data_IF_070948428926
#
_entry.id   IF_070948428926
#
_cell.length_a   1.000
_cell.length_b   1.000
_cell.length_c   1.000
_cell.angle_alpha   90.00
_cell.angle_beta   90.00
_cell.angle_gamma   90.00
#
_symmetry.space_group_name_H-M   'P 1'
#
loop_
_entity.id
_entity.type
_entity.pdbx_description
1 polymer ?
#
# COMPACT_ATOMS: atom_id res chain seq x y z
N UNK A 1 5.88 24.12 2.90
CA UNK A 1 5.28 24.37 4.15
C UNK A 1 6.49 24.44 5.53
N UNK A 2 7.09 25.96 5.94
CA UNK A 2 7.81 25.68 6.84
C UNK A 2 7.51 24.63 7.89
N UNK A 3 8.57 24.32 8.37
CA UNK A 3 8.95 23.27 9.58
C UNK A 3 7.90 23.40 10.69
N UNK A 4 7.69 24.73 10.94
CA UNK A 4 6.68 25.31 12.09
C UNK A 4 5.29 25.61 11.44
N UNK A 5 4.71 25.55 10.38
CA UNK A 5 3.64 25.68 10.18
C UNK A 5 3.00 24.24 9.64
N UNK A 6 3.91 23.32 9.35
CA UNK A 6 3.16 21.80 9.98
C UNK A 6 3.54 21.73 10.72
N UNK A 7 4.18 21.50 11.46
CA UNK A 7 3.77 21.58 13.31
C UNK A 7 2.52 21.71 13.70
N UNK A 8 2.31 23.42 14.09
CA UNK A 8 1.34 23.71 13.91
C UNK A 8 0.03 23.21 13.34
N UNK A 9 -0.41 23.09 12.15
CA UNK A 9 -0.84 22.24 11.76
C UNK A 9 -1.65 20.83 12.06
N UNK A 10 -0.89 20.44 12.39
CA UNK A 10 -0.62 19.12 13.18
C UNK A 10 -0.84 18.74 14.66
N UNK A 11 -0.69 19.87 14.96
CA UNK A 11 -1.25 19.93 16.39
C UNK A 11 -2.42 20.57 16.15
N UNK A 12 -2.67 21.56 15.69
CA UNK A 12 -4.05 21.67 15.71
C UNK A 12 -5.21 20.70 15.26
N UNK A 13 -4.97 19.76 14.45
CA UNK A 13 -5.50 18.70 13.59
C UNK A 13 -5.71 17.35 15.31
N UNK A 14 -4.88 17.25 15.81
CA UNK A 14 -4.59 16.55 16.79
C UNK A 14 -5.78 17.01 17.96
N UNK A 15 -5.73 18.18 18.26
CA UNK A 15 -6.51 18.60 19.37
C UNK A 15 -7.69 18.74 18.67
N UNK A 16 -8.21 18.98 17.68
CA UNK A 16 -9.52 18.82 17.14
C UNK A 16 -10.27 17.48 17.14
N UNK A 17 -9.20 16.58 16.55
CA UNK A 17 -9.28 15.24 16.64
C UNK A 17 -9.05 14.52 17.95
N UNK A 18 -9.32 14.13 18.99
CA UNK A 18 -8.65 13.23 20.03
C UNK A 18 -8.39 11.82 20.29
N UNK A 19 -8.89 11.26 19.25
CA UNK A 19 -8.99 9.80 18.81
C UNK A 19 -7.64 9.81 17.93
N UNK A 20 -7.34 10.55 16.96
CA UNK A 20 -6.40 10.46 16.24
C UNK A 20 -5.40 11.43 16.75
N UNK A 21 -5.33 11.60 17.23
CA UNK A 21 -4.18 12.26 18.58
C UNK A 21 -3.37 11.21 19.30
N UNK A 22 -4.51 10.35 19.75
CA UNK A 22 -4.22 9.29 20.68
C UNK A 22 -3.60 7.73 20.23
N UNK A 23 -3.68 7.57 18.80
CA UNK A 23 -3.63 7.20 17.84
C UNK A 23 -1.93 7.30 17.36
N UNK A 24 -1.53 8.61 17.11
CA UNK A 24 -0.20 9.27 17.13
C UNK A 24 0.50 8.85 18.10
N UNK A 25 -0.02 9.58 19.20
CA UNK A 25 0.87 9.14 20.56
C UNK A 25 1.25 7.73 20.97
N UNK A 26 0.14 6.74 20.59
CA UNK A 26 0.41 5.25 20.74
C UNK A 26 1.46 4.96 19.89
N UNK A 27 1.05 5.28 18.74
CA UNK A 27 2.43 4.96 17.47
C UNK A 27 3.43 5.52 17.93
N UNK A 28 3.96 6.54 18.36
CA UNK A 28 4.87 7.11 18.73
C UNK A 28 5.92 6.36 19.56
N UNK A 29 5.12 6.50 21.42
CA UNK A 29 5.18 5.40 21.85
C UNK A 29 5.82 4.13 21.80
N UNK A 30 5.29 3.15 21.03
CA UNK A 30 5.32 2.14 20.22
C UNK A 30 6.69 2.51 19.32
N UNK A 31 7.08 3.06 18.70
CA UNK A 31 8.53 3.82 18.38
C UNK A 31 9.18 3.63 19.18
N UNK A 32 9.39 4.13 19.97
CA UNK A 32 9.96 4.67 20.98
C UNK A 32 10.53 3.64 21.93
N UNK A 33 9.72 2.19 21.91
CA UNK A 33 10.04 1.11 22.95
C UNK A 33 10.35 0.40 21.87
N UNK A 34 10.35 0.28 20.66
CA UNK A 34 10.80 -0.59 19.45
C UNK A 34 12.05 -0.02 19.21
N UNK A 35 12.61 1.35 19.42
CA UNK A 35 14.37 1.59 19.25
C UNK A 35 15.24 0.69 19.79
N UNK A 36 14.87 0.11 21.00
CA UNK A 36 15.35 -0.41 22.00
C UNK A 36 15.60 -1.98 21.70
N UNK A 37 14.98 -2.48 20.61
CA UNK A 37 15.42 -3.92 20.51
C UNK A 37 16.46 -3.72 18.85
N UNK A 38 17.42 -4.74 18.62
CA UNK A 38 18.52 -5.25 17.49
C UNK A 38 17.47 -5.34 16.33
N UNK A 39 17.73 -3.92 15.72
CA UNK A 39 17.68 -4.35 14.07
C UNK A 39 17.95 -5.58 13.54
N UNK A 40 17.28 -6.82 13.03
CA UNK A 40 17.68 -7.87 12.66
C UNK A 40 18.21 -7.41 11.14
N UNK A 41 19.45 -8.38 11.10
CA UNK A 41 20.65 -7.69 9.66
C UNK A 41 19.98 -9.14 9.00
N UNK A 42 19.07 -8.78 8.06
CA UNK A 42 18.65 -10.60 7.03
C UNK A 42 19.44 -10.58 6.07
N UNK A 43 20.68 -12.00 6.50
CA UNK A 43 22.12 -11.97 5.39
C UNK A 43 21.46 -11.50 4.08
N UNK A 44 22.23 -10.86 3.40
CA UNK A 44 22.38 -10.03 2.29
C UNK A 44 22.21 -10.73 1.10
N UNK A 45 21.43 -12.11 1.33
CA UNK A 45 21.21 -13.03 0.06
C UNK A 45 20.21 -12.24 -0.92
N UNK A 46 20.37 -11.30 -1.55
CA UNK A 46 19.30 -10.88 -2.46
C UNK A 46 18.48 -11.83 -3.36
N UNK A 47 17.69 -12.47 -2.81
CA UNK A 47 16.82 -13.67 -3.77
C UNK A 47 16.24 -12.44 -5.11
N UNK A 48 16.18 -13.42 -6.50
CA UNK A 48 15.65 -12.81 -7.65
C UNK A 48 14.17 -13.02 -7.28
N UNK A 49 13.09 -12.34 -8.05
CA UNK A 49 11.94 -12.81 -7.78
C UNK A 49 11.44 -13.99 -8.55
N UNK A 50 12.17 -14.75 -9.72
CA UNK A 50 12.00 -15.69 -10.33
C UNK A 50 12.57 -16.85 -9.23
N UNK A 51 13.75 -16.81 -8.76
CA UNK A 51 13.98 -17.86 -7.80
C UNK A 51 12.97 -18.30 -6.58
N UNK A 52 12.49 -17.15 -5.60
CA UNK A 52 11.23 -17.08 -4.80
C UNK A 52 10.12 -18.03 -5.30
N UNK A 53 10.06 -17.56 -6.83
CA UNK A 53 8.66 -17.98 -7.15
C UNK A 53 8.77 -19.65 -7.68
N UNK A 54 10.04 -19.92 -8.67
CA UNK A 54 10.28 -21.18 -8.15
C UNK A 54 10.51 -21.78 -7.17
N UNK A 55 10.98 -21.52 -5.66
CA UNK A 55 10.89 -22.05 -4.68
C UNK A 55 9.29 -22.31 -4.07
N UNK A 56 8.55 -21.46 -4.03
CA UNK A 56 7.33 -21.21 -3.45
C UNK A 56 6.26 -22.84 -4.57
N UNK A 57 6.59 -22.00 -5.68
CA UNK A 57 5.77 -22.76 -6.74
C UNK A 57 6.01 -23.51 -7.98
N UNK A 58 6.95 -24.59 -7.47
CA UNK A 58 7.78 -25.08 -8.90
C UNK A 58 7.01 -25.18 -10.47
N UNK A 59 5.52 -26.18 -9.86
CA UNK A 59 4.89 -26.19 -11.11
C UNK A 59 4.59 -25.12 -11.83
N UNK A 60 4.43 -23.86 -11.30
CA UNK A 60 4.19 -22.94 -12.21
C UNK A 60 4.95 -21.55 -12.30
N UNK A 61 6.09 -22.18 -12.31
CA UNK A 61 7.45 -21.41 -12.68
C UNK A 61 7.31 -20.47 -14.03
N UNK A 62 6.76 -22.03 -14.98
CA UNK A 62 7.14 -21.56 -16.27
C UNK A 62 6.23 -20.65 -17.02
N UNK A 63 4.86 -19.81 -16.46
CA UNK A 63 3.87 -19.09 -16.32
C UNK A 63 4.70 -17.55 -15.93
N UNK A 64 5.57 -17.46 -15.43
CA UNK A 64 6.17 -16.36 -14.43
C UNK A 64 6.54 -15.01 -16.13
N UNK A 65 7.06 -15.66 -17.13
CA UNK A 65 7.61 -14.74 -17.81
C UNK A 65 6.33 -14.11 -19.14
N UNK A 66 5.37 -15.01 -18.90
CA UNK A 66 4.02 -14.19 -19.24
C UNK A 66 3.37 -13.45 -18.35
N UNK A 67 3.00 -14.02 -17.33
CA UNK A 67 2.51 -13.13 -16.03
C UNK A 67 2.96 -11.64 -16.22
N UNK A 68 4.68 -11.59 -16.17
CA UNK A 68 5.34 -10.57 -16.06
C UNK A 68 4.98 -9.36 -17.26
N UNK A 69 4.74 -9.99 -18.60
CA UNK A 69 3.93 -9.43 -19.66
C UNK A 69 2.61 -8.63 -19.03
N UNK A 70 1.94 -9.32 -18.58
CA UNK A 70 0.67 -8.60 -18.19
C UNK A 70 0.01 -7.58 -17.45
N UNK A 71 1.43 -7.23 -16.54
CA UNK A 71 1.57 -6.18 -15.99
C UNK A 71 2.10 -4.44 -16.35
N UNK A 72 2.54 -5.07 -17.74
CA UNK A 72 3.03 -3.80 -18.53
C UNK A 72 2.23 -2.89 -18.84
N UNK A 73 0.81 -2.73 -19.01
CA UNK A 73 -0.20 -1.79 -18.66
C UNK A 73 -0.01 -0.48 -17.76
N UNK A 74 0.24 -1.71 -16.65
CA UNK A 74 -0.24 -1.29 -14.96
C UNK A 74 1.31 -0.55 -14.58
N UNK A 75 2.52 -0.74 -14.39
CA UNK A 75 3.37 -0.39 -14.68
C UNK A 75 3.97 0.77 -15.24
N UNK A 76 3.23 1.14 -16.44
CA UNK A 76 3.13 2.38 -17.46
C UNK A 76 1.98 3.01 -16.79
N UNK A 77 0.88 2.72 -16.41
CA UNK A 77 0.17 3.25 -15.51
C UNK A 77 0.42 4.26 -13.97
N UNK A 78 1.42 3.25 -13.45
CA UNK A 78 1.94 3.82 -11.95
C UNK A 78 2.74 4.58 -12.74
N UNK A 79 3.94 4.87 -13.27
CA UNK A 79 4.70 5.63 -13.88
C UNK A 79 4.30 7.14 -14.08
N UNK A 80 2.79 7.27 -14.70
CA UNK A 80 2.84 8.05 -15.21
C UNK A 80 2.38 9.18 -13.81
N UNK A 81 1.46 7.73 -13.12
CA UNK A 81 0.73 8.67 -11.80
C UNK A 81 1.82 9.30 -11.31
N UNK A 82 2.93 8.85 -10.92
CA UNK A 82 4.21 8.89 -10.06
C UNK A 82 5.06 10.36 -11.02
N UNK A 83 4.73 10.32 -11.82
CA UNK A 83 5.52 11.38 -13.05
C UNK A 83 4.75 12.89 -12.95
N UNK A 84 3.25 12.39 -12.58
CA UNK A 84 2.70 13.56 -12.06
C UNK A 84 3.15 14.21 -10.68
N UNK A 85 2.85 13.25 -9.90
CA UNK A 85 3.41 13.91 -8.53
C UNK A 85 4.73 14.19 -8.38
N UNK A 86 5.62 13.64 -9.05
CA UNK A 86 7.21 13.93 -8.88
C UNK A 86 7.24 15.46 -8.24
N UNK A 87 6.63 16.65 -8.88
CA UNK A 87 6.64 17.92 -8.75
C UNK A 87 5.56 18.99 -8.07
N UNK A 88 5.21 17.68 -7.26
CA UNK A 88 4.32 18.56 -6.08
C UNK A 88 4.99 18.25 -4.75
N UNK A 89 4.68 19.39 -4.39
CA UNK A 89 5.15 19.41 -3.10
C UNK A 89 4.46 18.78 -2.01
N UNK A 90 5.39 17.96 -1.10
CA UNK A 90 4.96 17.03 0.12
C UNK A 90 5.47 17.91 1.23
N UNK A 91 4.29 18.04 2.42
CA UNK A 91 2.90 17.56 2.22
C UNK A 91 2.21 18.51 1.63
N UNK A 92 1.04 17.64 0.70
CA UNK A 92 0.02 19.06 0.22
C UNK A 92 -1.13 18.16 -0.43
N UNK A 93 -2.67 18.77 -0.26
CA UNK A 93 -3.59 17.91 -0.86
C UNK A 93 -3.00 17.46 -1.86
N UNK A 94 -2.54 17.46 -3.10
CA UNK A 94 -1.93 16.95 -3.91
C UNK A 94 -1.30 15.75 -3.79
N UNK A 95 -0.16 16.05 -3.02
CA UNK A 95 0.42 14.57 -2.72
C UNK A 95 0.46 14.35 -1.09
N UNK A 96 -0.44 13.53 -0.79
CA UNK A 96 -1.12 13.47 0.91
C UNK A 96 -0.32 12.34 1.44
N UNK A 97 0.94 11.58 0.97
CA UNK A 97 1.74 10.46 1.15
C UNK A 97 3.21 10.99 0.28
N UNK A 98 4.13 10.40 1.55
CA UNK A 98 5.51 10.59 0.45
C UNK A 98 5.62 9.42 -0.33
N UNK A 99 6.11 9.24 -1.50
CA UNK A 99 6.40 8.68 -2.43
C UNK A 99 7.56 7.34 -1.74
N UNK A 100 8.27 7.45 -0.44
CA UNK A 100 9.00 6.82 -0.52
C UNK A 100 8.27 5.34 0.42
N UNK A 101 6.99 5.63 1.07
CA UNK A 101 6.29 4.73 1.47
C UNK A 101 5.38 3.92 0.29
N UNK A 102 5.62 4.15 -1.02
CA UNK A 102 4.95 2.99 -1.85
C UNK A 102 5.91 2.10 -2.38
N UNK A 103 4.94 0.75 -2.68
CA UNK A 103 5.38 -0.10 -2.94
C UNK A 103 6.42 -0.05 -4.38
N UNK A 104 7.55 -0.41 -4.35
CA UNK A 104 7.81 -0.54 -5.91
C UNK A 104 7.13 -1.85 -6.66
N UNK A 105 7.85 -1.57 -8.11
CA UNK A 105 7.15 -2.49 -9.06
C UNK A 105 7.71 -4.15 -8.76
N UNK A 106 8.56 -4.65 -8.37
CA UNK A 106 9.28 -5.55 -8.30
C UNK A 106 7.95 -6.34 -7.05
N UNK A 107 7.81 -5.79 -5.82
CA UNK A 107 7.05 -6.03 -4.78
C UNK A 107 5.66 -6.15 -5.20
N UNK A 108 5.63 -5.25 -6.15
CA UNK A 108 3.80 -5.21 -6.52
C UNK A 108 3.69 -6.51 -7.53
N UNK A 109 4.50 -6.76 -8.69
CA UNK A 109 5.34 -8.14 -9.80
C UNK A 109 4.44 -9.26 -8.47
N UNK A 110 5.34 -9.68 -7.56
CA UNK A 110 5.07 -10.33 -6.94
C UNK A 110 3.84 -10.89 -6.41
N UNK A 111 3.37 -9.72 -5.77
CA UNK A 111 1.90 -9.73 -5.57
C UNK A 111 1.05 -10.09 -5.91
N UNK A 112 1.23 -9.67 -7.77
CA UNK A 112 0.00 -9.89 -8.69
C UNK A 112 0.56 -11.70 -9.30
N UNK A 113 1.38 -12.15 -8.65
CA UNK A 113 2.05 -13.24 -9.65
C UNK A 113 1.34 -14.20 -8.42
N UNK A 114 1.32 -14.01 -7.39
CA UNK A 114 1.00 -14.47 -6.18
C UNK A 114 -0.42 -14.97 -6.21
N UNK A 115 -0.94 -13.75 -6.49
CA UNK A 115 -2.61 -14.09 -6.45
C UNK A 115 -3.04 -14.95 -7.96
N UNK A 116 -2.27 -14.28 -8.54
CA UNK A 116 -2.72 -14.93 -10.09
C UNK A 116 -2.67 -16.68 -10.19
N UNK A 117 -1.75 -17.25 -9.24
CA UNK A 117 -1.20 -18.22 -8.82
C UNK A 117 -2.02 -19.22 -7.71
N UNK A 118 -2.19 -18.61 -6.61
CA UNK A 118 -3.23 -18.88 -5.60
C UNK A 118 -4.36 -18.80 -6.08
N UNK A 119 -5.21 -17.74 -6.77
CA UNK A 119 -6.26 -17.68 -7.09
C UNK A 119 -7.28 -17.33 -5.46
N UNK A 120 -7.07 -16.22 -4.59
CA UNK A 120 -7.87 -16.52 -3.41
C UNK A 120 -9.08 -15.98 -3.62
N UNK A 121 -9.74 -16.10 -2.48
CA UNK A 121 -11.28 -15.70 -3.02
C UNK A 121 -11.35 -14.59 -1.88
N UNK A 122 -10.25 -13.86 -1.13
CA UNK A 122 -10.28 -12.65 0.13
C UNK A 122 -8.74 -12.74 0.18
N UNK A 123 -8.38 -11.18 -0.26
CA UNK A 123 -7.28 -10.72 0.44
C UNK A 123 -7.28 -9.30 1.44
N UNK A 124 -6.33 -9.59 2.30
CA UNK A 124 -6.81 -8.37 3.13
C UNK A 124 -5.62 -7.99 3.11
N UNK A 125 -5.70 -6.46 3.36
CA UNK A 125 -4.46 -5.46 2.99
C UNK A 125 -4.75 -4.06 4.06
N UNK A 126 -3.61 -3.89 5.02
CA UNK A 126 -3.41 -2.75 5.67
C UNK A 126 -2.52 -1.75 5.19
N UNK A 127 -3.26 -0.51 5.33
CA UNK A 127 -2.04 0.18 4.46
C UNK A 127 -2.18 0.74 3.04
N UNK A 128 -2.89 1.26 2.30
CA UNK A 128 -3.30 1.77 0.73
C UNK A 128 -2.56 2.57 0.84
N UNK A 129 -2.54 3.86 1.08
CA UNK A 129 -2.12 5.37 1.05
C UNK A 129 -2.57 5.44 -0.12
N UNK A 130 -1.73 5.48 -2.03
CA UNK A 130 -1.88 5.66 -3.17
C UNK A 130 -2.81 4.54 -3.98
N UNK A 131 -2.50 3.40 -3.40
CA UNK A 131 -3.24 1.99 -4.00
C UNK A 131 -2.22 1.67 -4.58
N UNK A 132 -1.08 1.19 -4.41
CA UNK A 132 -0.14 0.91 -5.76
C UNK A 132 -0.21 -1.01 -4.83
N UNK A 133 0.77 -1.71 -4.00
CA UNK A 133 -0.32 -3.17 -4.04
C UNK A 133 -1.62 -3.37 -4.20
N UNK A 134 -2.51 -2.74 -3.88
CA UNK A 134 -4.15 -2.88 -4.37
C UNK A 134 -4.09 -2.61 -5.72
N UNK A 135 -3.74 -1.98 -6.43
CA UNK A 135 -3.61 -2.51 -8.08
C UNK A 135 -3.12 -3.37 -8.80
N UNK A 136 -2.14 -4.21 -8.04
CA UNK A 136 -1.49 -5.70 -8.86
C UNK A 136 -2.19 -6.22 -7.91
N UNK A 137 -2.56 -6.23 -7.04
CA UNK A 137 -3.74 -7.52 -6.55
C UNK A 137 -4.87 -7.59 -7.08
N UNK A 138 -5.51 -6.63 -7.15
CA UNK A 138 -6.60 -6.53 -8.06
C UNK A 138 -6.48 -6.25 -9.64
N UNK A 139 -5.67 -6.04 -10.26
CA UNK A 139 -5.50 -6.73 -11.47
C UNK A 139 -5.55 -8.49 -11.39
N UNK A 140 -4.82 -8.72 -10.49
CA UNK A 140 -4.62 -10.07 -10.71
C UNK A 140 -5.97 -10.84 -10.29
N UNK A 141 -6.85 -10.18 -9.33
CA UNK A 141 -7.92 -10.65 -9.09
C UNK A 141 -9.37 -10.87 -10.16
N UNK A 142 -9.15 -9.65 -10.85
CA UNK A 142 -9.99 -9.28 -11.86
C UNK A 142 -9.68 -10.22 -13.16
N UNK A 143 -8.17 -10.46 -13.53
CA UNK A 143 -8.19 -11.39 -14.63
C UNK A 143 -8.31 -12.77 -14.27
N UNK A 144 -8.64 -13.18 -12.43
CA UNK A 144 -8.80 -14.23 -12.17
C UNK A 144 -10.34 -14.44 -12.34
N UNK A 145 -11.29 -13.57 -12.64
CA UNK A 145 -12.65 -13.57 -12.40
C UNK A 145 -13.03 -13.91 -11.13
N UNK A 146 -12.05 -13.80 -10.01
CA UNK A 146 -12.66 -14.41 -8.83
C UNK A 146 -11.58 -13.59 -7.80
N UNK A 147 -12.41 -13.50 -6.56
CA UNK A 147 -11.69 -12.63 -5.10
C UNK A 147 -12.39 -11.42 -5.10
N UNK A 148 -12.02 -11.11 -3.63
CA UNK A 148 -12.10 -9.85 -3.33
C UNK A 148 -10.71 -9.10 -2.82
N UNK A 149 -10.47 -7.88 -2.70
CA UNK A 149 -9.75 -7.09 -1.73
C UNK A 149 -10.37 -6.34 -0.59
N UNK A 150 -9.72 -6.35 0.36
CA UNK A 150 -10.46 -5.34 2.09
C UNK A 150 -8.84 -4.81 2.26
N UNK A 151 -9.29 -3.79 1.92
CA UNK A 151 -7.92 -2.53 2.27
C UNK A 151 -8.64 -1.82 3.53
N UNK A 152 -7.87 -1.87 4.92
CA UNK A 152 -8.07 -1.16 5.48
C UNK A 152 -7.53 -0.12 5.61
N UNK A 153 -7.59 1.15 5.70
CA UNK A 153 -6.65 2.50 5.90
C UNK A 153 -7.43 3.53 6.54
N UNK A 154 -6.82 4.44 6.95
CA UNK A 154 -7.48 5.39 7.82
C UNK A 154 -6.25 6.98 7.40
N UNK A 155 -6.83 8.16 7.71
CA UNK A 155 -6.50 9.22 7.48
C UNK A 155 -6.01 9.50 8.79
N UNK A 156 -4.76 10.31 8.84
CA UNK A 156 -3.96 10.63 10.11
C UNK A 156 -3.84 11.99 9.97
N UNK A 157 -3.52 12.69 8.66
CA UNK A 157 -2.64 13.94 8.78
C UNK A 157 -4.44 15.52 8.23
N UNK A 158 -4.28 16.80 8.27
CA UNK A 158 -5.15 17.27 7.93
C UNK A 158 -4.81 17.99 6.48
N UNK A 159 -3.76 16.94 5.65
CA UNK A 159 -3.84 17.09 4.06
C UNK A 159 -4.22 15.98 3.85
N UNK A 160 -4.27 15.46 4.47
CA UNK A 160 -5.37 13.93 4.19
C UNK A 160 -6.77 13.62 3.80
N UNK A 161 -7.20 13.23 2.95
CA UNK A 161 -9.17 12.86 3.35
C UNK A 161 -8.94 11.60 2.57
N UNK A 162 -10.43 11.05 2.65
CA UNK A 162 -10.60 9.52 2.38
C UNK A 162 -10.45 9.12 0.99
N UNK A 163 -11.13 10.05 0.47
CA UNK A 163 -11.32 9.89 -1.30
C UNK A 163 -9.70 10.15 -1.92
N UNK A 164 -8.55 10.55 -0.97
CA UNK A 164 -7.06 10.14 -1.87
C UNK A 164 -6.79 8.75 -1.32
N UNK A 165 -7.24 7.61 -0.66
CA UNK A 165 -6.94 6.77 -0.16
C UNK A 165 -7.42 5.63 -1.52
N UNK A 166 -5.88 5.13 -1.93
CA UNK A 166 -6.12 4.06 -3.37
C UNK A 166 -6.39 5.03 -4.74
N UNK A 167 -6.07 6.52 -4.61
CA UNK A 167 -6.05 7.73 -5.75
C UNK A 167 -5.55 7.08 -7.14
N UNK A 168 -4.55 5.96 -7.01
CA UNK A 168 -3.92 5.68 -8.01
C UNK A 168 -4.77 4.48 -8.67
N UNK A 169 -5.56 3.87 -8.01
CA UNK A 169 -6.32 2.67 -8.26
C UNK A 169 -7.04 2.88 -9.40
N UNK A 170 -7.15 2.07 -11.27
CA UNK A 170 -7.83 2.36 -12.44
C UNK A 170 -9.48 2.43 -11.84
N UNK A 171 -10.41 2.77 -11.78
CA UNK A 171 -11.29 2.98 -11.93
C UNK A 171 -12.15 1.34 -12.63
N UNK A 172 -12.03 0.65 -13.00
CA UNK A 172 -12.04 -0.49 -14.05
C UNK A 172 -11.44 -1.75 -13.02
N UNK A 173 -11.15 -1.56 -12.00
CA UNK A 173 -10.29 -2.46 -10.77
C UNK A 173 -11.21 -2.08 -9.43
N UNK A 174 -12.00 -1.57 -9.30
CA UNK A 174 -12.77 -0.97 -8.13
C UNK A 174 -14.13 -2.14 -7.88
N UNK A 175 -14.27 -2.51 -9.01
CA UNK A 175 -15.12 -3.93 -8.66
C UNK A 175 -15.20 -4.93 -7.56
N UNK A 176 -13.83 -5.13 -7.50
CA UNK A 176 -13.31 -6.29 -6.82
C UNK A 176 -12.44 -5.45 -5.21
N UNK A 177 -12.96 -4.13 -5.26
CA UNK A 177 -12.19 -3.58 -3.85
C UNK A 177 -13.25 -3.20 -2.86
N UNK A 178 -12.79 -3.48 -1.85
CA UNK A 178 -13.71 -2.75 -0.53
C UNK A 178 -12.69 -2.14 0.22
N UNK A 179 -12.58 -0.52 0.50
CA UNK A 179 -12.40 0.28 1.67
C UNK A 179 -12.59 0.26 2.97
N UNK A 180 -12.18 -0.49 3.54
CA UNK A 180 -12.78 -0.34 5.48
C UNK A 180 -12.00 0.60 5.89
N UNK A 181 -12.93 1.49 5.71
CA UNK A 181 -12.18 3.20 6.78
C UNK A 181 -12.04 3.32 8.20
N UNK A 182 -10.87 2.95 9.02
CA UNK A 182 -10.43 3.10 10.53
C UNK A 182 -8.78 2.60 10.28
N UNK A 183 -8.72 2.22 11.92
CA UNK A 183 -7.27 1.86 12.01
C UNK A 183 -7.59 0.47 11.98
N UNK A 184 -6.27 -0.54 11.56
CA UNK A 184 -6.10 -2.00 11.64
C UNK A 184 -5.91 -2.73 12.29
N UNK A 185 -5.72 -1.59 13.87
CA UNK A 185 -6.38 -2.71 15.09
C UNK A 185 -7.83 -2.73 15.78
N UNK A 186 -8.55 -1.54 14.66
CA UNK A 186 -9.93 -2.16 15.05
C UNK A 186 -10.87 -2.61 14.14
N UNK A 187 -10.38 -2.36 12.96
CA UNK A 187 -10.68 -2.91 11.59
C UNK A 187 -10.49 -4.66 11.17
N UNK A 188 -9.24 -4.85 11.25
CA UNK A 188 -8.98 -6.15 10.98
C UNK A 188 -9.66 -7.32 11.69
N UNK A 189 -10.58 -7.19 12.96
CA UNK A 189 -11.15 -8.36 13.41
C UNK A 189 -12.60 -8.43 12.39
N UNK A 190 -13.27 -7.39 11.72
CA UNK A 190 -14.28 -7.18 11.15
C UNK A 190 -14.11 -6.92 9.81
N UNK A 191 -13.02 -7.11 9.19
CA UNK A 191 -12.84 -7.80 7.91
C UNK A 191 -12.59 -9.34 7.54
#
# INVERSE_FOLDING_TARGET
>A
MNNLSFLASLLAYTITNPKIGRQILQAKYQSWQDSGYPVFNYAEKKLQLDDIIKALFPESSYLIEDLRKGTDKLQNHVDDFFNKLKNETYPSKKKPYPLEYTLDNKSGLFLYILCKIIKPEKVVETGVAYGLSSMYILQALSENKKGMLYSIDSVFSPWQSKEMIGSAIPSHLCENWRLVFGSSSEKLKET
#
